data_IF_322144411070
#
_entry.id   IF_322144411070
#
_cell.length_a   1.000
_cell.length_b   1.000
_cell.length_c   1.000
_cell.angle_alpha   90.00
_cell.angle_beta   90.00
_cell.angle_gamma   90.00
#
_symmetry.space_group_name_H-M   'P 1'
#
loop_
_entity.id
_entity.type
_entity.pdbx_description
1 polymer ?
#
# COMPACT_ATOMS: atom_id res chain seq x y z
N UNK A 1 -22.07 -10.65 32.46
CA UNK A 1 -20.81 -10.47 31.79
C UNK A 1 -21.22 -9.35 30.66
N UNK A 2 -19.48 -8.48 30.73
CA UNK A 2 -19.33 -7.46 30.02
C UNK A 2 -19.23 -7.97 28.49
N UNK A 3 -20.01 -7.40 27.97
CA UNK A 3 -19.77 -7.42 26.27
C UNK A 3 -19.23 -5.46 25.98
N UNK A 4 -18.14 -5.41 26.01
CA UNK A 4 -17.39 -4.62 25.77
C UNK A 4 -16.98 -4.57 24.02
N UNK A 5 -17.87 -4.36 23.74
CA UNK A 5 -18.05 -4.50 21.97
C UNK A 5 -16.83 -2.71 21.81
N UNK A 6 -15.12 -3.32 21.49
CA UNK A 6 -14.46 -2.40 20.59
C UNK A 6 -15.18 -1.78 19.38
N UNK A 7 -15.49 -0.67 20.26
CA UNK A 7 -15.20 0.80 19.51
C UNK A 7 -13.56 0.64 19.23
N UNK A 8 -13.21 -0.48 18.12
CA UNK A 8 -11.96 0.01 17.61
C UNK A 8 -12.20 1.11 16.47
N UNK A 9 -11.39 2.04 16.83
CA UNK A 9 -11.53 3.58 15.89
C UNK A 9 -10.40 2.64 14.53
N UNK A 10 -10.92 1.94 13.48
CA UNK A 10 -10.58 1.50 12.29
C UNK A 10 -10.69 3.58 11.35
N UNK A 11 -10.22 4.08 11.53
CA UNK A 11 -9.87 4.62 10.83
C UNK A 11 -9.65 4.32 9.33
N UNK A 12 -10.66 4.31 8.77
CA UNK A 12 -11.10 4.02 7.55
C UNK A 12 -10.53 4.81 6.63
N UNK A 13 -9.56 3.81 5.91
CA UNK A 13 -8.59 4.58 4.71
C UNK A 13 -9.46 5.10 3.50
N UNK A 14 -9.27 6.58 3.45
CA UNK A 14 -9.92 7.19 2.39
C UNK A 14 -8.82 7.43 0.96
N UNK A 15 -9.77 7.61 -0.47
CA UNK A 15 -9.14 7.35 -1.57
C UNK A 15 -7.70 8.36 -1.72
N UNK A 16 -7.68 9.73 -0.71
CA UNK A 16 -7.57 10.46 -0.68
C UNK A 16 -5.89 10.42 -0.12
N UNK A 17 -6.14 9.77 0.89
CA UNK A 17 -5.01 9.20 2.25
C UNK A 17 -3.99 7.98 1.77
N UNK A 18 -4.68 7.11 0.77
CA UNK A 18 -4.11 5.87 0.52
C UNK A 18 -3.01 5.87 0.28
N UNK A 19 -2.98 6.90 -1.07
CA UNK A 19 -1.27 7.02 -1.50
C UNK A 19 0.15 7.37 -0.80
N UNK A 20 -0.62 7.97 0.23
CA UNK A 20 0.56 8.48 1.42
C UNK A 20 0.72 7.38 2.05
N UNK A 21 -0.89 6.49 2.33
CA UNK A 21 -0.47 5.35 3.68
C UNK A 21 0.31 4.57 2.61
N UNK A 22 0.00 3.83 1.78
CA UNK A 22 0.85 3.37 0.75
C UNK A 22 2.55 3.04 0.76
N UNK A 23 2.85 4.83 0.17
CA UNK A 23 3.74 4.97 0.24
C UNK A 23 4.74 4.86 1.58
N UNK A 24 4.20 5.14 3.25
CA UNK A 24 4.85 4.73 3.91
C UNK A 24 5.36 3.57 3.84
N UNK A 25 4.20 2.87 4.00
CA UNK A 25 5.18 0.88 4.13
C UNK A 25 5.47 0.42 3.22
N UNK A 26 5.28 0.90 1.80
CA UNK A 26 6.49 0.42 0.56
C UNK A 26 7.64 0.72 0.76
N UNK A 27 8.05 2.16 1.48
CA UNK A 27 9.07 2.54 1.39
C UNK A 27 9.88 2.24 2.83
N UNK A 28 9.07 1.44 4.29
CA UNK A 28 9.72 0.90 4.92
C UNK A 28 10.31 -0.19 4.48
N UNK A 29 9.36 -1.45 3.49
CA UNK A 29 9.67 -2.34 3.12
C UNK A 29 11.00 -2.52 2.07
N UNK A 30 10.93 -1.12 1.28
CA UNK A 30 12.30 -0.83 0.34
C UNK A 30 13.74 -0.80 1.38
N UNK A 31 13.21 -0.27 2.55
CA UNK A 31 14.65 -0.38 3.18
C UNK A 31 14.90 -1.40 4.36
N UNK A 32 13.84 -1.91 4.35
CA UNK A 32 13.80 -2.90 5.27
C UNK A 32 14.90 -4.41 4.64
N UNK A 33 14.00 -4.73 2.87
CA UNK A 33 14.45 -5.51 2.74
C UNK A 33 14.91 -5.62 1.10
N UNK A 34 15.25 -4.22 0.24
CA UNK A 34 15.60 -3.74 -0.56
C UNK A 34 16.89 -2.64 -0.30
N UNK A 35 17.47 -2.45 0.67
CA UNK A 35 18.44 -2.03 0.94
C UNK A 35 18.87 -0.73 0.37
N UNK A 36 19.77 -1.77 -0.67
CA UNK A 36 20.45 -0.75 -1.53
C UNK A 36 20.08 -0.04 -2.89
N UNK A 37 18.80 -0.47 -3.28
CA UNK A 37 17.32 0.03 -3.79
C UNK A 37 17.05 1.29 -3.46
N UNK A 38 16.34 1.31 -1.98
CA UNK A 38 15.99 2.30 -1.28
C UNK A 38 17.12 3.43 -1.26
N UNK A 39 18.39 3.24 -0.72
CA UNK A 39 20.22 3.68 -0.21
C UNK A 39 20.44 4.70 -2.25
N UNK A 40 19.94 3.74 -3.38
CA UNK A 40 20.84 4.25 -4.18
C UNK A 40 19.30 5.13 -5.10
N UNK A 41 18.50 5.17 -4.97
CA UNK A 41 17.04 5.31 -5.49
C UNK A 41 16.61 6.81 -4.56
N UNK A 42 16.29 6.57 -3.40
CA UNK A 42 15.58 7.67 -2.40
C UNK A 42 16.84 8.44 -1.31
N UNK A 43 17.52 7.69 -0.99
CA UNK A 43 18.63 7.87 0.04
C UNK A 43 17.92 7.76 1.38
N UNK A 44 16.42 8.53 1.28
CA UNK A 44 15.76 9.11 2.40
C UNK A 44 14.52 8.73 2.26
N UNK A 45 13.89 8.53 4.02
CA UNK A 45 12.49 8.03 3.91
C UNK A 45 11.83 9.08 3.27
N UNK A 46 11.73 10.55 3.62
CA UNK A 46 11.39 11.43 2.82
C UNK A 46 10.49 11.44 1.27
N UNK A 47 12.18 11.38 0.68
CA UNK A 47 12.39 11.01 -0.69
C UNK A 47 11.87 10.27 -1.13
N UNK A 48 11.58 8.99 -0.25
CA UNK A 48 10.80 7.45 -0.75
C UNK A 48 9.60 7.54 -1.44
N UNK A 49 8.80 8.41 0.49
CA UNK A 49 7.38 8.60 0.71
C UNK A 49 7.45 9.37 -0.68
N UNK A 50 7.39 10.88 -0.81
CA UNK A 50 6.80 11.87 -1.85
C UNK A 50 7.21 11.03 -3.06
N UNK A 51 7.99 10.21 -3.17
CA UNK A 51 8.11 9.73 -4.81
C UNK A 51 6.80 8.43 -5.03
N UNK A 52 7.02 7.91 -4.08
CA UNK A 52 6.18 6.25 -4.10
C UNK A 52 4.90 7.13 -4.27
N UNK A 53 4.54 8.01 -2.95
CA UNK A 53 2.81 8.48 -2.99
C UNK A 53 2.54 9.34 -4.12
N UNK A 54 3.21 10.04 -5.10
CA UNK A 54 3.26 10.77 -6.42
C UNK A 54 3.17 9.48 -7.54
N UNK A 55 3.69 8.28 -7.58
CA UNK A 55 3.60 7.70 -8.36
C UNK A 55 2.24 6.43 -8.87
N UNK A 56 2.03 6.57 -7.24
CA UNK A 56 0.74 5.67 -7.13
C UNK A 56 -0.63 6.55 -7.42
N UNK A 57 -0.62 7.80 -6.95
CA UNK A 57 -1.61 8.65 -7.35
C UNK A 57 -1.56 8.86 -9.09
N UNK A 58 0.05 8.85 -9.55
CA UNK A 58 -0.63 9.40 -10.89
C UNK A 58 -1.04 7.76 -11.87
N UNK A 59 -1.08 7.07 -11.41
CA UNK A 59 -1.27 5.10 -11.69
C UNK A 59 -2.60 5.12 -11.30
N UNK A 60 -3.14 5.53 -10.23
CA UNK A 60 -4.51 5.38 -9.90
C UNK A 60 -5.31 6.41 -10.68
N UNK A 61 -5.27 7.96 -10.98
CA UNK A 61 -5.69 8.73 -11.57
C UNK A 61 -5.88 8.33 -13.73
N UNK A 62 -4.84 7.32 -13.50
CA UNK A 62 -4.56 6.90 -15.15
C UNK A 62 -5.31 5.95 -15.50
N UNK A 63 -4.63 4.66 -14.39
CA UNK A 63 -5.51 3.59 -14.98
C UNK A 63 -6.75 3.21 -13.59
N UNK A 64 -7.13 3.72 -12.84
CA UNK A 64 -8.48 3.77 -11.92
C UNK A 64 -9.43 4.95 -11.30
N UNK A 65 -8.70 5.79 -12.50
CA UNK A 65 -9.85 7.00 -12.19
C UNK A 65 -11.01 7.35 -11.89
N UNK A 66 -12.11 6.55 -13.39
CA UNK A 66 -13.45 6.07 -13.21
C UNK A 66 -13.57 4.98 -12.07
N UNK A 67 -12.58 4.39 -11.54
CA UNK A 67 -13.26 2.83 -10.75
C UNK A 67 -13.58 2.97 -9.27
N UNK A 68 -14.52 2.38 -8.34
CA UNK A 68 -14.85 2.98 -7.14
C UNK A 68 -14.10 2.56 -5.96
N UNK A 69 -13.14 3.06 -5.38
CA UNK A 69 -12.30 3.34 -4.61
C UNK A 69 -13.17 2.61 -3.40
N UNK A 70 -12.26 1.15 -2.84
CA UNK A 70 -12.77 -0.06 -1.72
C UNK A 70 -12.13 0.05 -0.90
N UNK A 71 -12.07 1.48 0.48
CA UNK A 71 -11.69 2.02 1.63
C UNK A 71 -11.56 0.36 2.23
N UNK A 72 -12.23 -0.57 2.57
CA UNK A 72 -12.18 -1.93 3.34
C UNK A 72 -10.64 -2.65 2.42
N UNK A 73 -10.39 -2.48 1.26
CA UNK A 73 -9.52 -3.54 0.55
C UNK A 73 -7.91 -2.81 0.77
N UNK A 74 -8.33 -0.98 0.44
CA UNK A 74 -7.27 -0.39 0.82
C UNK A 74 -6.87 -0.43 2.00
N UNK A 75 -7.39 -0.79 3.37
CA UNK A 75 -7.06 -0.99 4.47
C UNK A 75 -6.64 -2.72 4.62
N UNK A 76 -7.14 -3.49 4.08
CA UNK A 76 -6.34 -4.87 4.08
C UNK A 76 -5.19 -4.90 3.52
N UNK A 77 -5.03 -4.31 2.46
CA UNK A 77 -3.49 -3.84 1.34
C UNK A 77 -2.53 -3.43 2.61
N UNK A 78 -2.51 -2.19 3.14
CA UNK A 78 -1.87 -1.64 4.16
C UNK A 78 -1.59 -2.76 5.10
N UNK A 79 -2.59 -3.45 5.81
CA UNK A 79 -2.04 -4.43 6.65
C UNK A 79 -0.98 -5.71 6.43
N UNK A 80 -1.43 -6.22 5.72
CA UNK A 80 -0.84 -6.98 4.57
C UNK A 80 0.72 -6.58 4.32
N UNK A 81 0.82 -5.02 3.67
CA UNK A 81 1.71 -4.79 3.35
C UNK A 81 2.68 -4.64 4.05
N UNK A 82 2.42 -3.80 5.46
CA UNK A 82 3.42 -3.06 7.09
C UNK A 82 3.32 -4.64 7.46
N UNK A 83 2.98 -5.84 7.31
CA UNK A 83 3.20 -7.04 7.78
C UNK A 83 3.78 -8.06 7.13
N UNK A 84 4.13 -7.43 5.95
CA UNK A 84 4.65 -8.57 4.98
C UNK A 84 6.43 -9.05 5.37
N UNK A 85 6.54 -10.15 5.21
CA UNK A 85 8.20 -10.39 5.29
C UNK A 85 9.35 -10.28 4.18
N UNK A 86 10.27 -9.92 4.11
CA UNK A 86 11.19 -9.75 2.78
C UNK A 86 10.49 -10.60 2.23
N UNK A 87 10.38 -12.32 2.41
CA UNK A 87 10.35 -13.55 1.62
C UNK A 87 8.86 -12.97 0.69
N UNK A 88 7.92 -12.61 1.36
CA UNK A 88 6.59 -12.51 0.80
C UNK A 88 6.85 -11.23 -0.01
N UNK A 89 7.16 -10.17 0.16
CA UNK A 89 7.84 -9.04 -0.92
C UNK A 89 8.71 -9.53 -1.86
N UNK A 90 9.51 -9.87 -2.06
CA UNK A 90 10.30 -11.03 -2.95
C UNK A 90 9.63 -11.63 -3.70
N UNK A 91 8.76 -12.42 -3.57
CA UNK A 91 7.97 -13.10 -3.81
C UNK A 91 7.03 -12.42 -4.59
N UNK A 92 6.45 -11.73 -4.00
CA UNK A 92 5.10 -10.67 -4.58
C UNK A 92 5.80 -9.26 -5.72
N UNK A 93 6.57 -8.61 -5.48
CA UNK A 93 7.44 -7.54 -6.74
C UNK A 93 8.19 -8.16 -7.48
N UNK A 94 8.17 -9.65 -7.64
CA UNK A 94 8.75 -10.58 -9.17
C UNK A 94 6.83 -10.72 -9.76
N UNK A 95 6.14 -11.11 -9.06
CA UNK A 95 4.79 -11.40 -9.46
C UNK A 95 4.42 -10.00 -9.84
N UNK A 96 3.93 -9.47 -10.94
CA UNK A 96 2.77 -8.35 -11.21
C UNK A 96 1.66 -8.72 -11.12
N UNK A 97 1.42 -9.88 -10.83
CA UNK A 97 -0.04 -10.80 -10.62
C UNK A 97 -0.08 -11.29 -9.47
N UNK A 98 1.18 -11.17 -7.96
CA UNK A 98 0.73 -11.46 -6.77
C UNK A 98 -0.31 -11.15 -6.17
N UNK A 99 -0.68 -11.95 -5.03
CA UNK A 99 -1.72 -11.58 -4.23
C UNK A 99 -1.22 -10.21 -3.47
N UNK A 100 -0.48 -10.01 -3.06
CA UNK A 100 -0.80 -8.42 -2.61
C UNK A 100 -0.44 -6.96 -3.48
N UNK A 101 -0.24 -7.59 -5.05
CA UNK A 101 -0.22 -6.18 -5.89
C UNK A 101 -1.79 -6.25 -6.32
N UNK A 102 -2.40 -7.18 -6.33
CA UNK A 102 -3.75 -7.31 -6.56
C UNK A 102 -4.87 -7.19 -5.94
N UNK A 103 -4.58 -7.13 -4.35
CA UNK A 103 -5.12 -6.69 -3.18
C UNK A 103 -4.78 -5.24 -3.31
N UNK A 104 -3.43 -4.42 -3.40
CA UNK A 104 -3.65 -3.07 -3.57
C UNK A 104 -3.73 -2.37 -4.65
N UNK A 105 -3.73 -3.23 -6.10
CA UNK A 105 -4.41 -2.24 -7.07
C UNK A 105 -5.50 -2.40 -7.53
N UNK A 106 -5.60 -3.66 -7.56
CA UNK A 106 -7.20 -4.29 -8.37
C UNK A 106 -8.32 -4.35 -8.02
N UNK A 107 -8.63 -4.44 -6.27
CA UNK A 107 -9.57 -5.45 -5.27
C UNK A 107 -9.30 -3.72 -4.49
N UNK A 108 -8.73 -2.54 -4.70
CA UNK A 108 -8.36 -1.39 -3.73
C UNK A 108 -9.34 -0.71 -5.10
N UNK A 109 -9.30 -0.72 -6.21
CA UNK A 109 -10.06 0.03 -6.95
C UNK A 109 -11.00 -0.80 -8.11
N UNK A 110 -12.38 -0.93 -7.21
CA UNK A 110 -12.83 -1.54 -8.45
C UNK A 110 -13.67 -0.98 -9.99
N UNK A 111 -13.24 -1.33 -10.83
CA UNK A 111 -13.40 -0.92 -12.42
C UNK A 111 -14.71 -1.59 -12.61
N UNK A 112 -15.57 -2.71 -12.31
CA UNK A 112 -16.27 -3.30 -12.88
C UNK A 112 -17.83 -3.21 -12.91
#
# INVERSE_FOLDING_TARGET
MLLLWALGCSTEVERSTFPERFAEEQCVLYKRCYRAYFDGEFETMGNCVEKVARDISDEAEELYGECVFVSVKAQECLNDFGSATCAQYWDEYNAAAGDLYTLCHEETWNCE
#
